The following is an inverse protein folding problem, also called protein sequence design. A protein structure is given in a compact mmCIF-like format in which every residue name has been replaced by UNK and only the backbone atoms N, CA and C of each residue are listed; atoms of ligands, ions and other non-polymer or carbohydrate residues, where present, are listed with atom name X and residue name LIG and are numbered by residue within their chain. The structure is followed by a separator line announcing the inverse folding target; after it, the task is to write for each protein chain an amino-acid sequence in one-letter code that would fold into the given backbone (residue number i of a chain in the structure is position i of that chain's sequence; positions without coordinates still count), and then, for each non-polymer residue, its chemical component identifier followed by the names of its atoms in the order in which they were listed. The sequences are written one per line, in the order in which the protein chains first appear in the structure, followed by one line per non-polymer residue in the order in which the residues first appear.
data_IF_818535970647
#
_entry.id   IF_818535970647
#
_cell.length_a   1.000
_cell.length_b   1.000
_cell.length_c   1.000
_cell.angle_alpha   90.00
_cell.angle_beta   90.00
_cell.angle_gamma   90.00
#
_symmetry.space_group_name_H-M   'P 1'
#
loop_
_entity.id
_entity.type
_entity.pdbx_description
1 polymer ?
#
# COMPACT_ATOMS: atom_id res chain seq x y z
N UNK A 1 -44.88 3.88 6.83
CA UNK A 1 -43.25 3.78 6.93
C UNK A 1 -42.54 4.96 5.49
N UNK A 2 -43.49 5.47 5.56
CA UNK A 2 -43.25 6.63 3.78
C UNK A 2 -42.69 7.75 4.32
N UNK A 3 -42.88 8.65 5.64
CA UNK A 3 -42.57 9.47 6.04
C UNK A 3 -41.07 9.75 6.76
N UNK A 4 -40.33 8.84 7.11
CA UNK A 4 -38.78 8.90 7.60
C UNK A 4 -38.00 8.60 6.49
N UNK A 5 -38.46 8.00 5.50
CA UNK A 5 -37.50 8.07 4.46
C UNK A 5 -37.11 9.27 3.59
N UNK A 6 -38.37 10.72 3.69
CA UNK A 6 -38.68 11.77 2.98
C UNK A 6 -38.03 12.26 4.01
N UNK A 7 -38.09 12.41 5.07
CA UNK A 7 -37.08 13.38 6.02
C UNK A 7 -36.03 12.71 5.87
N UNK A 8 -35.27 11.40 5.91
CA UNK A 8 -33.97 11.25 5.95
C UNK A 8 -33.76 11.91 4.52
N UNK A 9 -33.97 11.51 3.48
CA UNK A 9 -33.67 12.38 1.99
C UNK A 9 -33.38 14.12 2.01
N UNK A 10 -34.32 14.66 2.66
CA UNK A 10 -34.64 16.05 2.97
C UNK A 10 -33.18 16.63 4.07
N UNK A 11 -32.96 15.80 4.92
CA UNK A 11 -31.98 16.14 5.93
C UNK A 11 -30.73 16.16 5.07
N UNK A 12 -30.47 14.92 4.39
CA UNK A 12 -29.27 14.61 2.91
C UNK A 12 -28.94 15.57 2.37
N UNK A 13 -30.28 16.08 1.71
CA UNK A 13 -30.12 17.06 0.74
C UNK A 13 -29.86 18.47 1.36
N UNK A 14 -30.26 18.67 2.30
CA UNK A 14 -30.08 20.21 3.17
C UNK A 14 -28.38 20.09 3.02
N UNK A 15 -28.01 19.07 3.92
CA UNK A 15 -26.80 19.02 4.28
C UNK A 15 -25.51 19.18 2.94
N UNK A 16 -26.38 18.47 1.88
CA UNK A 16 -25.39 18.55 0.70
C UNK A 16 -25.18 20.26 -0.36
N UNK A 17 -26.59 21.07 0.05
CA UNK A 17 -26.22 22.51 0.07
C UNK A 17 -25.58 23.62 0.94
N UNK A 18 -25.51 22.77 1.96
CA UNK A 18 -25.02 23.84 2.98
C UNK A 18 -23.45 23.43 3.21
N UNK A 19 -22.81 22.29 2.76
CA UNK A 19 -21.36 22.13 2.91
C UNK A 19 -21.13 22.76 1.91
N UNK A 20 -20.82 23.85 1.37
CA UNK A 20 -19.99 24.76 0.57
C UNK A 20 -20.09 24.22 -0.73
N UNK A 21 -20.61 24.73 -2.03
CA UNK A 21 -20.55 24.86 -3.15
C UNK A 21 -19.40 26.13 -3.50
N UNK A 22 -18.92 26.42 -2.58
CA UNK A 22 -17.58 27.38 -2.67
C UNK A 22 -15.97 27.06 -1.95
N UNK A 23 -16.14 25.91 -1.95
CA UNK A 23 -14.80 24.81 -1.47
C UNK A 23 -14.34 24.09 -2.97
N UNK A 24 -15.13 23.79 -3.76
CA UNK A 24 -14.92 23.06 -5.28
C UNK A 24 -14.98 23.60 -6.13
N UNK A 25 -14.04 24.04 -6.92
CA UNK A 25 -14.50 24.60 -8.24
C UNK A 25 -14.46 23.72 -9.35
N UNK A 26 -14.90 22.28 -9.48
CA UNK A 26 -14.61 21.32 -10.31
C UNK A 26 -15.67 20.34 -10.05
N UNK A 27 -16.40 20.25 -8.74
CA UNK A 27 -17.70 19.60 -8.52
C UNK A 27 -18.52 19.46 -9.58
N UNK A 28 -18.70 20.37 -10.56
CA UNK A 28 -20.02 20.49 -11.64
C UNK A 28 -19.87 19.39 -12.62
N UNK A 29 -18.33 19.01 -12.70
CA UNK A 29 -18.49 17.79 -13.68
C UNK A 29 -19.63 16.75 -13.79
N UNK A 30 -20.20 16.68 -14.84
CA UNK A 30 -21.69 15.63 -15.53
C UNK A 30 -20.92 14.57 -14.52
N UNK A 31 -22.05 13.04 -14.63
CA UNK A 31 -21.73 12.07 -14.05
C UNK A 31 -21.44 10.82 -14.95
N UNK A 32 -20.18 11.19 -15.30
CA UNK A 32 -19.03 10.63 -16.21
C UNK A 32 -18.36 10.05 -15.14
N UNK A 33 -17.18 9.00 -16.29
CA UNK A 33 -16.44 7.93 -15.17
C UNK A 33 -15.59 8.79 -15.03
N UNK A 34 -15.34 9.89 -15.28
CA UNK A 34 -14.36 10.50 -15.25
C UNK A 34 -14.73 11.65 -13.39
N UNK A 35 -15.76 12.05 -13.58
CA UNK A 35 -16.55 12.39 -12.28
C UNK A 35 -16.22 11.62 -10.75
N UNK A 36 -16.63 9.96 -11.06
CA UNK A 36 -16.68 9.39 -10.04
C UNK A 36 -15.65 8.39 -9.90
N UNK A 37 -14.45 8.48 -11.03
CA UNK A 37 -12.92 8.28 -10.45
C UNK A 37 -12.38 9.64 -9.32
N UNK A 38 -12.49 10.73 -9.79
CA UNK A 38 -12.32 11.50 -9.26
C UNK A 38 -13.27 11.54 -8.05
N UNK A 39 -14.27 11.80 -7.59
CA UNK A 39 -14.83 11.42 -6.28
C UNK A 39 -14.27 10.67 -5.19
N UNK A 40 -13.96 9.12 -6.12
CA UNK A 40 -12.99 8.34 -5.06
C UNK A 40 -12.18 8.47 -4.76
N UNK A 41 -11.02 9.37 -5.35
CA UNK A 41 -9.64 9.38 -5.20
C UNK A 41 -10.08 10.31 -3.98
N UNK A 42 -11.12 11.66 -4.20
CA UNK A 42 -10.89 12.49 -2.94
C UNK A 42 -11.40 11.75 -1.82
N UNK A 43 -12.04 10.92 -2.15
CA UNK A 43 -12.47 10.17 -0.91
C UNK A 43 -11.92 9.05 0.03
N UNK A 44 -10.71 8.79 -0.68
CA UNK A 44 -9.79 7.92 -0.33
C UNK A 44 -8.51 9.06 0.06
N UNK A 45 -8.01 9.95 -0.52
CA UNK A 45 -7.09 11.14 -0.45
C UNK A 45 -7.88 11.57 0.89
N UNK A 46 -7.95 11.22 2.35
CA UNK A 46 -7.48 11.88 3.27
C UNK A 46 -7.48 13.31 3.22
N UNK A 47 -8.39 14.72 3.21
CA UNK A 47 -7.82 15.78 2.83
C UNK A 47 -6.34 16.29 3.89
N UNK A 48 -5.55 16.59 2.90
CA UNK A 48 -4.29 17.05 3.63
C UNK A 48 -4.43 17.75 4.88
N UNK A 49 -5.41 18.03 5.57
CA UNK A 49 -5.54 18.86 6.51
C UNK A 49 -5.64 17.89 7.83
N UNK A 50 -5.95 16.08 7.45
CA UNK A 50 -6.23 15.36 8.42
C UNK A 50 -5.04 14.52 8.13
N UNK A 51 -3.58 14.74 7.64
CA UNK A 51 -2.59 13.73 7.38
C UNK A 51 -1.80 14.47 8.89
N UNK A 52 -1.62 13.86 9.37
CA UNK A 52 -0.86 14.05 11.26
C UNK A 52 0.55 14.06 10.62
N UNK A 53 1.20 15.15 10.71
CA UNK A 53 2.61 15.29 10.61
C UNK A 53 3.35 14.60 11.46
N UNK A 54 4.21 13.12 10.35
CA UNK A 54 4.67 11.99 11.36
C UNK A 54 6.24 12.65 11.42
N UNK A 55 6.88 12.62 12.38
CA UNK A 55 8.43 12.83 12.29
C UNK A 55 9.00 11.65 12.85
N UNK A 56 10.00 11.13 11.95
CA UNK A 56 10.58 9.93 12.10
C UNK A 56 12.25 10.25 12.29
N UNK A 57 12.85 9.65 13.51
CA UNK A 57 13.99 9.49 14.15
C UNK A 57 15.11 8.81 13.04
N UNK A 58 15.36 9.44 11.66
CA UNK A 58 16.02 8.53 10.58
C UNK A 58 17.85 8.96 11.10
N UNK A 59 18.48 7.69 11.39
CA UNK A 59 19.89 7.85 11.55
C UNK A 59 20.34 6.79 10.33
N UNK A 60 21.01 7.92 9.92
CA UNK A 60 21.64 7.59 8.36
C UNK A 60 22.56 6.50 8.44
N UNK A 61 23.63 6.37 9.81
CA UNK A 61 24.66 5.26 9.83
C UNK A 61 24.62 4.16 10.66
N UNK A 62 22.67 4.16 10.10
CA UNK A 62 22.45 2.72 11.53
C UNK A 62 22.84 1.19 10.57
N UNK A 63 22.43 1.78 9.41
CA UNK A 63 22.93 0.94 8.09
C UNK A 63 24.31 0.28 8.33
N UNK A 64 25.07 1.03 8.32
CA UNK A 64 27.21 0.34 8.06
C UNK A 64 27.28 -0.30 9.35
N UNK A 65 26.35 0.42 10.73
CA UNK A 65 26.69 0.05 12.14
C UNK A 65 25.87 -1.38 12.28
N UNK A 66 24.85 -1.89 11.65
CA UNK A 66 24.47 -3.04 11.65
C UNK A 66 24.97 -4.16 10.81
N UNK A 67 25.38 -3.61 9.78
CA UNK A 67 25.94 -4.24 8.73
C UNK A 67 26.36 -6.12 8.93
N UNK A 68 27.57 -5.69 9.37
CA UNK A 68 28.38 -6.89 10.21
C UNK A 68 27.31 -7.90 10.63
N UNK A 69 26.55 -7.20 12.26
CA UNK A 69 25.13 -8.35 12.34
C UNK A 69 24.36 -9.06 10.90
N UNK A 70 23.98 -8.06 10.09
CA UNK A 70 22.82 -8.43 9.19
C UNK A 70 23.51 -9.22 8.42
N UNK A 71 24.53 -9.07 7.63
CA UNK A 71 25.54 -10.58 7.02
C UNK A 71 25.69 -11.45 7.94
N UNK A 72 25.84 -11.33 9.01
CA UNK A 72 26.13 -12.51 10.09
C UNK A 72 24.80 -13.51 9.84
N UNK A 73 23.28 -12.77 9.90
CA UNK A 73 22.37 -13.14 10.05
C UNK A 73 21.99 -13.80 8.42
N UNK A 74 21.89 -13.11 7.42
CA UNK A 74 21.59 -13.21 6.32
C UNK A 74 22.12 -13.30 5.07
N UNK A 75 23.45 -13.66 5.28
CA UNK A 75 24.62 -14.28 4.17
C UNK A 75 25.06 -12.49 4.02
N UNK A 76 26.73 -12.49 3.07
CA UNK A 76 27.29 -11.08 2.44
C UNK A 76 26.26 -11.49 1.64
N UNK A 77 25.85 -9.77 1.58
CA UNK A 77 24.71 -9.45 0.10
C UNK A 77 23.26 -10.17 0.30
N UNK A 78 22.94 -10.66 1.51
CA UNK A 78 21.75 -11.26 1.69
C UNK A 78 21.25 -12.25 1.41
N UNK A 79 21.65 -12.92 0.49
CA UNK A 79 22.03 -14.80 0.24
C UNK A 79 21.09 -15.55 0.40
N UNK A 80 21.30 -16.04 1.95
CA UNK A 80 20.35 -17.00 2.26
C UNK A 80 18.78 -16.24 2.68
N UNK A 81 18.85 -14.51 3.02
CA UNK A 81 17.76 -14.15 3.12
C UNK A 81 16.75 -13.87 1.78
N UNK A 82 17.47 -14.56 0.45
CA UNK A 82 16.52 -14.02 -0.78
C UNK A 82 16.05 -15.53 -0.44
N UNK A 83 17.37 -16.58 -0.42
CA UNK A 83 16.87 -18.01 -0.26
C UNK A 83 15.33 -17.89 0.31
N UNK A 84 15.85 -18.22 1.47
CA UNK A 84 14.15 -18.26 2.14
C UNK A 84 13.26 -17.68 1.96
N UNK A 85 13.19 -16.10 1.18
CA UNK A 85 12.26 -15.41 0.90
C UNK A 85 11.37 -16.31 -0.59
N UNK A 86 12.12 -16.59 -1.39
CA UNK A 86 12.50 -17.52 -2.36
C UNK A 86 11.82 -19.31 -2.07
N UNK A 87 11.95 -19.14 -0.69
CA UNK A 87 11.38 -20.42 -0.37
C UNK A 87 9.97 -20.77 0.17
N UNK A 88 9.73 -19.71 0.87
CA UNK A 88 8.34 -19.33 1.82
C UNK A 88 8.30 -20.20 2.67
N UNK A 89 7.10 -19.51 3.58
CA UNK A 89 7.19 -19.46 4.99
C UNK A 89 5.64 -20.83 5.66
N UNK A 90 5.42 -21.46 4.20
CA UNK A 90 4.12 -22.45 4.62
C UNK A 90 4.50 -24.10 4.55
N UNK A 91 5.61 -24.56 5.34
CA UNK A 91 6.45 -25.87 5.43
C UNK A 91 7.18 -26.50 4.18
N UNK A 92 7.08 -26.48 3.11
CA UNK A 92 7.04 -26.63 2.13
C UNK A 92 8.10 -26.35 0.87
N UNK A 93 9.28 -26.09 1.73
CA UNK A 93 10.93 -25.21 1.81
C UNK A 93 11.60 -25.95 0.85
N UNK A 94 11.69 -27.56 1.96
CA UNK A 94 12.16 -28.43 0.97
C UNK A 94 12.08 -29.26 -0.18
N UNK A 95 10.63 -28.99 -0.39
CA UNK A 95 10.15 -29.24 -1.91
C UNK A 95 10.81 -28.22 -2.32
N UNK A 96 10.38 -27.03 -2.68
CA UNK A 96 10.84 -25.98 -3.47
C UNK A 96 12.50 -26.23 -3.64
N UNK A 97 12.92 -26.47 -2.41
CA UNK A 97 14.53 -26.33 -2.94
C UNK A 97 15.34 -27.56 -3.56
N UNK A 98 14.45 -28.51 -3.86
CA UNK A 98 14.87 -29.70 -4.52
C UNK A 98 14.07 -29.24 -5.75
N UNK A 99 13.07 -28.86 -6.06
CA UNK A 99 12.48 -28.15 -7.41
C UNK A 99 13.78 -27.16 -8.11
N UNK A 100 14.27 -26.25 -6.91
CA UNK A 100 15.43 -25.19 -7.46
C UNK A 100 16.54 -25.80 -7.90
N UNK A 101 17.08 -27.34 -7.30
CA UNK A 101 18.17 -27.47 -7.42
C UNK A 101 18.13 -28.85 -8.42
N UNK A 102 16.94 -29.13 -8.84
CA UNK A 102 16.57 -29.93 -10.43
C UNK A 102 16.70 -28.67 -11.27
N UNK A 103 16.26 -27.58 -11.30
CA UNK A 103 16.06 -26.76 -12.68
C UNK A 103 17.89 -26.38 -12.55
N UNK A 104 18.37 -26.03 -11.80
CA UNK A 104 19.59 -25.42 -11.65
C UNK A 104 20.92 -26.41 -12.44
N UNK A 105 20.53 -27.91 -12.52
CA UNK A 105 21.67 -28.44 -13.28
C UNK A 105 21.94 -28.61 -14.87
N UNK A 106 21.31 -27.52 -15.40
CA UNK A 106 21.51 -27.11 -16.92
C UNK A 106 21.43 -25.53 -16.81
N UNK A 107 22.07 -24.92 -15.91
CA UNK A 107 21.99 -23.08 -15.79
C UNK A 107 24.13 -23.38 -15.66
N UNK A 108 24.44 -22.54 -17.22
CA UNK A 108 26.05 -22.17 -16.84
C UNK A 108 25.99 -21.50 -15.88
N UNK A 109 26.70 -21.38 -14.78
CA UNK A 109 27.45 -20.53 -13.35
C UNK A 109 28.55 -19.82 -14.20
N UNK A 110 27.39 -18.73 -15.14
CA UNK A 110 28.83 -17.34 -15.35
C UNK A 110 28.86 -16.64 -14.04
N UNK A 111 30.37 -16.85 -13.68
CA UNK A 111 30.43 -15.87 -12.42
C UNK A 111 31.22 -14.54 -13.64
#
# INVERSE_FOLDING_TARGET
AQPALLILLAIIGVASASVDTQRYPNSQEPLSVKGIITSIRYALSASPTYLEKQRWHFDPEVSKRRNREYERINGHHSVYLIERLGLGEDGREEERRRQQAIRDIGVPITG
#
